data_IF_588809077414
#
_entry.id   IF_588809077414
#
_cell.length_a   1.000
_cell.length_b   1.000
_cell.length_c   1.000
_cell.angle_alpha   90.00
_cell.angle_beta   90.00
_cell.angle_gamma   90.00
#
_symmetry.space_group_name_H-M   'P 1'
#
loop_
_entity.id
_entity.type
_entity.pdbx_description
1 polymer ?
#
# COMPACT_ATOMS: atom_id res chain seq x y z
N UNK A 1 1.79 5.15 14.04
CA UNK A 1 1.55 4.58 12.53
C UNK A 1 1.27 3.09 12.90
N UNK A 2 0.68 2.55 11.67
CA UNK A 2 0.51 1.00 12.05
C UNK A 2 1.10 0.04 12.27
N UNK A 3 2.75 0.36 12.14
CA UNK A 3 3.60 -0.72 12.47
C UNK A 3 4.11 -0.87 14.26
N UNK A 4 3.57 0.62 14.03
CA UNK A 4 4.09 1.19 16.08
C UNK A 4 2.83 0.41 16.89
N UNK A 5 1.22 0.28 16.52
CA UNK A 5 0.24 -0.15 17.11
C UNK A 5 0.60 -1.46 16.84
N UNK A 6 0.38 -2.06 15.97
CA UNK A 6 0.70 -4.03 15.89
C UNK A 6 1.84 -4.04 17.02
N UNK A 7 2.99 -3.89 16.84
CA UNK A 7 4.33 -3.88 17.85
C UNK A 7 4.11 -3.61 19.25
N UNK A 8 3.00 -2.44 19.31
CA UNK A 8 3.08 -1.99 20.81
C UNK A 8 4.38 -1.22 21.50
N UNK A 9 5.04 -0.80 20.01
CA UNK A 9 5.79 0.14 20.37
C UNK A 9 5.90 1.19 21.44
N UNK A 10 5.78 1.11 22.65
CA UNK A 10 5.67 2.16 23.68
C UNK A 10 6.60 3.64 23.48
N UNK A 11 6.39 4.47 23.87
CA UNK A 11 7.20 5.95 23.32
C UNK A 11 7.70 6.22 22.24
N UNK A 12 7.43 5.25 20.96
CA UNK A 12 7.33 6.07 20.02
C UNK A 12 6.73 6.97 19.08
N UNK A 13 5.28 7.77 20.13
CA UNK A 13 4.31 8.98 19.45
C UNK A 13 3.57 9.39 20.90
N UNK A 14 2.83 9.72 20.26
CA UNK A 14 2.08 11.10 21.32
C UNK A 14 1.07 9.89 22.06
N UNK A 15 0.28 9.16 21.19
CA UNK A 15 -0.93 7.93 21.52
C UNK A 15 -0.99 7.52 20.31
N UNK A 16 -1.71 5.67 20.87
CA UNK A 16 -2.50 4.88 19.76
C UNK A 16 -3.37 5.57 18.84
N UNK A 17 -2.87 5.26 17.96
CA UNK A 17 -4.06 5.67 16.53
C UNK A 17 -3.93 7.21 16.23
N UNK A 18 -3.33 7.85 17.00
CA UNK A 18 -2.56 8.50 16.37
C UNK A 18 -1.62 8.56 15.08
N UNK A 19 -1.99 10.42 14.26
CA UNK A 19 -0.54 9.91 13.13
C UNK A 19 -0.18 11.33 13.86
N UNK A 20 1.55 10.70 13.86
CA UNK A 20 2.43 11.22 14.17
C UNK A 20 3.69 11.63 13.32
N UNK A 21 4.52 12.52 13.05
CA UNK A 21 5.81 12.38 12.24
C UNK A 21 6.83 11.98 13.20
N UNK A 22 7.80 11.57 12.64
CA UNK A 22 9.25 11.53 13.47
C UNK A 22 9.97 12.52 12.76
N UNK A 23 11.12 13.18 13.67
CA UNK A 23 12.20 14.16 13.65
C UNK A 23 12.90 13.39 12.60
N UNK A 24 13.16 12.37 12.20
CA UNK A 24 14.28 11.69 11.14
C UNK A 24 13.61 10.68 10.81
N UNK A 25 14.29 10.76 9.22
CA UNK A 25 14.11 9.72 7.95
C UNK A 25 14.77 8.42 8.71
N UNK A 26 15.57 7.97 9.79
CA UNK A 26 16.48 7.61 10.03
C UNK A 26 15.46 6.49 11.17
N UNK A 27 14.94 6.89 11.65
CA UNK A 27 13.93 6.71 12.37
C UNK A 27 12.74 5.72 12.41
N UNK A 28 12.15 6.32 11.33
CA UNK A 28 10.72 5.95 10.52
C UNK A 28 11.63 4.65 9.83
N UNK A 29 12.64 4.72 9.51
CA UNK A 29 13.19 3.60 8.54
C UNK A 29 13.88 2.58 9.50
N UNK A 30 13.77 2.78 10.81
CA UNK A 30 14.34 1.76 12.41
C UNK A 30 13.19 0.79 12.71
N UNK A 31 11.69 1.65 12.42
CA UNK A 31 10.42 1.36 13.00
C UNK A 31 9.88 0.28 11.28
N UNK A 32 10.33 0.62 10.70
CA UNK A 32 9.68 0.10 9.78
C UNK A 32 10.64 -1.27 9.51
N UNK A 33 12.02 -1.01 9.47
CA UNK A 33 12.63 -2.42 9.58
C UNK A 33 12.62 -2.90 10.81
N UNK A 34 12.23 -2.95 11.78
CA UNK A 34 11.17 -3.60 13.39
C UNK A 34 10.12 -3.90 13.01
N UNK A 35 9.80 -3.40 11.85
CA UNK A 35 8.12 -4.31 11.54
C UNK A 35 8.10 -5.29 10.09
N UNK A 36 9.29 -5.67 10.28
CA UNK A 36 9.72 -6.63 8.95
C UNK A 36 9.48 -6.08 7.81
N UNK A 37 9.77 -4.78 7.33
CA UNK A 37 9.48 -4.30 6.14
C UNK A 37 10.88 -4.29 5.41
N UNK A 38 10.78 -4.72 3.82
CA UNK A 38 11.86 -4.68 3.51
C UNK A 38 12.09 -4.22 2.38
N UNK A 39 12.91 -3.74 1.25
CA UNK A 39 12.77 -2.75 -0.22
C UNK A 39 11.82 -3.14 -0.70
N UNK A 40 11.54 -4.52 -1.15
CA UNK A 40 10.80 -5.34 -1.78
C UNK A 40 9.26 -5.14 -1.57
N UNK A 41 9.13 -5.02 0.12
CA UNK A 41 7.90 -4.87 0.98
C UNK A 41 7.32 -3.32 0.50
N UNK A 42 8.51 -2.28 0.37
CA UNK A 42 8.27 -0.84 0.49
C UNK A 42 8.41 -0.80 -0.92
N UNK A 43 8.67 -0.86 -2.25
CA UNK A 43 8.51 -0.93 -3.57
C UNK A 43 6.94 -1.24 -3.51
N UNK A 44 7.12 -2.60 -3.84
CA UNK A 44 5.66 -3.19 -4.37
C UNK A 44 4.58 -2.41 -3.76
N UNK A 45 4.70 -1.94 -2.29
CA UNK A 45 3.12 -1.07 -1.50
C UNK A 45 3.33 0.32 -2.64
N UNK A 46 4.47 0.43 -2.66
CA UNK A 46 4.07 2.14 -3.17
C UNK A 46 3.44 1.95 -4.73
N UNK A 47 3.77 0.72 -5.81
CA UNK A 47 2.86 0.57 -6.87
C UNK A 47 1.98 -0.16 -6.85
N UNK A 48 1.33 -1.06 -5.83
CA UNK A 48 0.28 -0.97 -5.40
C UNK A 48 -0.59 -0.17 -5.06
N UNK A 49 -0.47 0.83 -4.24
CA UNK A 49 -0.96 2.25 -3.98
C UNK A 49 -1.01 3.04 -4.88
N UNK A 50 -0.53 3.14 -6.41
CA UNK A 50 -0.54 4.04 -7.69
C UNK A 50 -1.65 3.32 -8.29
N UNK A 51 -2.10 1.82 -8.71
CA UNK A 51 -2.64 1.20 -9.89
C UNK A 51 -3.84 1.21 -8.71
N UNK A 52 -3.87 0.43 -7.17
CA UNK A 52 -5.41 -0.17 -6.94
C UNK A 52 -6.43 0.38 -6.41
N UNK A 53 -5.98 1.80 -6.11
CA UNK A 53 -7.10 2.54 -5.23
C UNK A 53 -8.33 3.60 -6.10
N UNK A 54 -9.10 2.87 -6.61
CA UNK A 54 -10.73 3.83 -6.50
C UNK A 54 -11.20 4.28 -5.09
N UNK A 55 -11.32 5.49 -4.74
CA UNK A 55 -11.91 5.89 -3.77
C UNK A 55 -13.46 5.51 -4.02
N UNK A 56 -14.26 5.61 -3.22
CA UNK A 56 -15.62 5.37 -3.52
C UNK A 56 -16.28 6.51 -4.43
N UNK A 57 -15.75 7.79 -3.90
CA UNK A 57 -15.99 8.68 -4.64
C UNK A 57 -16.19 8.80 -6.32
N UNK A 58 -14.45 8.29 -6.33
CA UNK A 58 -14.18 7.95 -7.78
C UNK A 58 -15.46 7.21 -8.42
N UNK A 59 -15.91 5.34 -7.78
CA UNK A 59 -16.79 4.61 -8.10
C UNK A 59 -18.03 4.95 -8.35
N UNK A 60 -18.38 6.33 -7.66
CA UNK A 60 -19.67 6.63 -7.40
C UNK A 60 -20.10 7.46 -8.39
N UNK A 61 -18.72 8.39 -9.00
CA UNK A 61 -18.70 9.64 -10.53
C UNK A 61 -19.06 8.36 -11.47
N UNK A 62 -18.13 7.44 -11.57
CA UNK A 62 -18.37 6.98 -12.64
C UNK A 62 -19.63 6.06 -13.04
N UNK A 63 -20.27 5.44 -12.18
CA UNK A 63 -21.98 5.12 -11.46
C UNK A 63 -22.75 6.16 -12.39
N UNK A 64 -22.44 7.44 -11.72
CA UNK A 64 -23.67 8.29 -12.17
C UNK A 64 -23.38 8.96 -13.27
N UNK A 65 -22.34 9.14 -14.26
CA UNK A 65 -22.25 9.80 -15.49
C UNK A 65 -22.30 8.51 -16.39
N UNK A 66 -21.86 6.70 -15.90
CA UNK A 66 -22.38 6.15 -17.14
C UNK A 66 -23.72 5.80 -16.99
N UNK A 67 -24.42 5.71 -15.56
CA UNK A 67 -25.73 4.85 -15.11
C UNK A 67 -25.51 2.98 -15.71
N UNK A 68 -23.96 2.74 -16.08
CA UNK A 68 -23.84 1.57 -15.76
C UNK A 68 -23.20 0.64 -14.75
N UNK A 69 -23.70 -0.30 -14.65
CA UNK A 69 -23.16 -1.56 -13.55
C UNK A 69 -22.21 -2.02 -13.96
N UNK A 70 -21.85 -2.36 -15.21
CA UNK A 70 -21.09 -3.23 -15.85
C UNK A 70 -19.77 -2.15 -16.09
N UNK A 71 -19.90 -1.28 -16.02
CA UNK A 71 -18.63 -0.50 -16.66
C UNK A 71 -18.09 -0.30 -15.06
N UNK A 72 -19.15 0.46 -14.06
CA UNK A 72 -18.74 0.71 -12.72
C UNK A 72 -17.71 -0.62 -12.07
N UNK A 73 -18.25 -1.43 -12.13
CA UNK A 73 -17.45 -2.86 -11.89
C UNK A 73 -16.07 -3.03 -12.71
N UNK A 74 -16.12 -3.01 -14.26
CA UNK A 74 -15.29 -3.36 -14.80
C UNK A 74 -13.71 -1.80 -14.46
N UNK A 75 -14.05 -1.12 -14.29
CA UNK A 75 -13.44 0.08 -13.76
C UNK A 75 -12.94 0.43 -12.17
N UNK A 76 -13.96 -0.89 -11.93
CA UNK A 76 -13.28 -0.84 -9.97
C UNK A 76 -12.21 -1.96 -9.85
N UNK A 77 -12.53 -3.02 -10.64
CA UNK A 77 -11.58 -4.37 -10.21
C UNK A 77 -10.64 -4.61 -11.35
N UNK A 78 -10.49 -3.85 -12.81
CA UNK A 78 -9.73 -3.57 -13.71
C UNK A 78 -7.90 -2.90 -12.50
N UNK A 79 -8.47 -2.22 -12.37
CA UNK A 79 -6.89 -1.29 -11.47
C UNK A 79 -6.65 -2.38 -10.35
N UNK A 80 -7.46 -2.62 -9.44
CA UNK A 80 -7.23 -3.99 -8.55
C UNK A 80 -6.76 -5.39 -9.28
N UNK A 81 -6.52 -5.40 -10.03
CA UNK A 81 -5.67 -7.25 -10.87
C UNK A 81 -5.02 -6.29 -11.46
N UNK A 82 -4.80 -4.98 -11.92
CA UNK A 82 -3.29 -4.59 -12.49
C UNK A 82 -2.62 -4.59 -11.06
N UNK A 83 -2.72 -3.89 -9.79
CA UNK A 83 -1.70 -3.90 -8.93
C UNK A 83 -1.40 -5.18 -8.73
N UNK A 84 -2.32 -6.33 -8.53
CA UNK A 84 -1.60 -7.73 -7.93
C UNK A 84 -0.60 -8.13 -9.03
N UNK A 85 -1.01 -8.24 -10.38
CA UNK A 85 -0.23 -8.27 -11.33
C UNK A 85 1.09 -8.27 -11.23
N UNK A 86 1.54 -6.59 -11.26
CA UNK A 86 2.55 -6.11 -10.99
C UNK A 86 3.32 -6.67 -10.20
N UNK A 87 2.90 -6.15 -8.88
CA UNK A 87 3.70 -6.22 -7.67
C UNK A 87 3.83 -8.30 -7.33
N UNK A 88 2.80 -8.91 -8.41
CA UNK A 88 3.25 -10.46 -8.26
C UNK A 88 4.71 -10.20 -9.09
N UNK A 89 4.91 -9.95 -10.56
CA UNK A 89 5.92 -9.91 -11.17
C UNK A 89 7.13 -9.37 -10.69
N UNK A 90 6.80 -8.65 -10.04
CA UNK A 90 8.02 -7.42 -9.34
C UNK A 90 8.94 -8.66 -8.63
N UNK A 91 8.13 -8.98 -7.65
CA UNK A 91 8.40 -10.39 -6.71
C UNK A 91 8.97 -11.30 -7.13
N UNK A 92 8.14 -11.90 -8.49
CA UNK A 92 9.20 -13.21 -9.46
C UNK A 92 10.53 -12.68 -9.94
N UNK A 93 10.35 -11.85 -10.46
CA UNK A 93 11.87 -10.74 -10.87
C UNK A 93 12.95 -10.47 -9.69
N UNK A 94 12.54 -10.23 -8.58
CA UNK A 94 13.35 -10.05 -7.20
C UNK A 94 13.94 -11.52 -6.93
N UNK A 95 12.82 -12.30 -6.76
CA UNK A 95 14.00 -13.61 -6.51
C UNK A 95 14.31 -14.08 -7.77
N UNK A 96 14.17 -14.09 -8.84
CA UNK A 96 14.89 -14.62 -10.00
C UNK A 96 16.58 -14.01 -9.54
N UNK A 97 16.87 -12.84 -9.75
CA UNK A 97 17.95 -11.95 -9.88
C UNK A 97 18.69 -12.62 -8.38
N UNK A 98 17.88 -12.21 -7.33
CA UNK A 98 18.53 -11.86 -5.96
C UNK A 98 18.62 -13.14 -5.23
N UNK A 99 17.92 -14.41 -5.68
CA UNK A 99 17.90 -16.08 -5.58
C UNK A 99 18.86 -16.35 -6.40
N UNK A 100 20.16 -15.93 -6.33
CA UNK A 100 20.98 -17.45 -7.08
C UNK A 100 21.84 -17.87 -5.56
#
# INVERSE_FOLDING_TARGET
>A
MLTVANLDLAGVGSDSGVMFELDSVTDTASILHAGGWTLLTGINLMLFSLLHNPCSTTIYTIYKETKSVRWTVISTLLPIAMGFTITFFITQIWRLIFWK
#
